data_IF_031790273608
#
_entry.id   IF_031790273608
#
_cell.length_a   1.000
_cell.length_b   1.000
_cell.length_c   1.000
_cell.angle_alpha   90.00
_cell.angle_beta   90.00
_cell.angle_gamma   90.00
#
_symmetry.space_group_name_H-M   'P 1'
#
loop_
_entity.id
_entity.type
_entity.pdbx_description
1 polymer ?
#
# COMPACT_ATOMS: atom_id res chain seq x y z
N UNK A 1 -19.19 -12.66 25.09
CA UNK A 1 -18.02 -12.53 25.86
C UNK A 1 -17.51 -11.37 25.50
N UNK A 2 -17.31 -10.78 26.71
CA UNK A 2 -17.36 -9.04 27.14
C UNK A 2 -15.85 -8.35 27.20
N UNK A 3 -16.08 -7.34 26.42
CA UNK A 3 -14.62 -6.73 26.86
C UNK A 3 -13.80 -6.44 28.15
N UNK A 4 -12.56 -6.83 28.18
CA UNK A 4 -11.72 -6.60 28.68
C UNK A 4 -11.49 -5.44 29.31
N UNK A 5 -11.39 -4.87 30.73
CA UNK A 5 -11.54 -3.52 31.61
C UNK A 5 -10.35 -4.00 32.51
N UNK A 6 -9.38 -2.58 32.82
CA UNK A 6 -8.30 -2.70 33.76
C UNK A 6 -9.32 -1.92 35.09
N UNK A 7 -10.15 -2.52 36.10
CA UNK A 7 -10.67 -1.95 37.17
C UNK A 7 -10.13 -1.13 37.86
N UNK A 8 -8.85 -1.45 38.54
CA UNK A 8 -7.91 -0.58 39.49
C UNK A 8 -6.47 -1.25 39.30
N UNK A 9 -5.89 -0.15 39.66
CA UNK A 9 -4.37 0.07 39.76
C UNK A 9 -4.00 0.32 40.85
N UNK A 10 -2.79 -0.83 42.02
CA UNK A 10 -2.40 -0.14 43.14
C UNK A 10 -0.86 -0.51 42.68
N UNK A 11 -0.63 0.68 43.20
CA UNK A 11 1.27 0.84 42.94
C UNK A 11 1.70 0.77 44.55
N UNK A 12 3.05 0.00 44.47
CA UNK A 12 3.58 0.23 45.86
C UNK A 12 4.76 0.23 45.05
N UNK A 13 6.21 0.63 45.67
CA UNK A 13 6.99 0.87 44.97
C UNK A 13 8.55 0.00 44.24
N UNK A 14 7.68 -1.14 44.38
CA UNK A 14 8.39 -2.30 44.02
C UNK A 14 7.54 -3.48 43.05
N UNK A 15 6.55 -3.48 42.91
CA UNK A 15 5.06 -3.75 42.73
C UNK A 15 3.46 -3.61 42.46
N UNK A 16 2.85 -3.86 41.22
CA UNK A 16 1.71 -3.28 40.61
C UNK A 16 0.82 -4.72 40.68
N UNK A 17 -0.06 -4.84 41.32
CA UNK A 17 -1.57 -5.28 41.40
C UNK A 17 -2.62 -4.78 40.24
N UNK A 18 -3.09 -5.26 39.11
CA UNK A 18 -3.41 -4.75 38.47
C UNK A 18 -5.26 -6.12 38.02
N UNK A 19 -6.09 -5.50 38.83
CA UNK A 19 -7.17 -6.63 38.72
C UNK A 19 -8.13 -6.51 37.09
N UNK A 20 -8.35 -7.47 36.53
CA UNK A 20 -9.10 -7.49 35.27
C UNK A 20 -10.75 -8.14 35.91
N UNK A 21 -11.48 -6.85 35.48
CA UNK A 21 -13.11 -7.49 35.25
C UNK A 21 -13.83 -7.66 34.10
N UNK A 22 -14.61 -8.88 34.12
CA UNK A 22 -15.89 -8.58 32.96
C UNK A 22 -16.36 -7.73 33.36
N UNK A 23 -17.56 -7.24 32.67
CA UNK A 23 -19.20 -6.14 33.24
C UNK A 23 -19.98 -6.68 34.13
N UNK A 24 -19.85 -8.04 34.62
CA UNK A 24 -21.02 -8.48 35.50
C UNK A 24 -20.34 -8.79 37.16
N UNK A 25 -19.31 -8.06 37.58
CA UNK A 25 -18.47 -8.44 39.34
C UNK A 25 -18.49 -6.89 39.24
N UNK A 26 -19.20 -6.80 40.60
CA UNK A 26 -18.21 -5.55 41.72
C UNK A 26 -17.72 -6.32 42.49
N UNK A 27 -15.92 -5.92 42.75
CA UNK A 27 -15.02 -6.17 43.49
C UNK A 27 -14.67 -4.96 44.47
N UNK A 28 -14.72 -5.49 45.80
CA UNK A 28 -14.03 -4.69 46.85
C UNK A 28 -12.75 -4.95 46.95
N UNK A 29 -11.70 -4.07 47.55
CA UNK A 29 -10.83 -4.23 48.03
C UNK A 29 -10.19 -3.60 49.13
N UNK A 30 -9.54 -4.29 50.11
CA UNK A 30 -9.55 -4.03 51.63
C UNK A 30 -8.07 -4.18 51.50
N UNK A 31 -7.12 -3.39 52.25
CA UNK A 31 -5.89 -3.26 52.70
C UNK A 31 -5.88 -2.79 54.42
N UNK A 32 -5.04 -4.22 54.88
CA UNK A 32 -4.92 -4.10 56.08
C UNK A 32 -3.57 -4.54 56.52
N UNK A 33 -2.14 -4.24 56.49
CA UNK A 33 -1.12 -4.19 57.30
C UNK A 33 -0.92 -5.31 58.32
N UNK A 34 -0.41 -6.18 58.32
CA UNK A 34 -0.48 -7.43 59.80
C UNK A 34 1.03 -7.24 59.90
N UNK A 35 0.93 -7.20 61.12
CA UNK A 35 2.65 -6.55 61.82
C UNK A 35 2.50 -8.09 62.44
N UNK A 36 3.63 -9.05 62.09
CA UNK A 36 4.37 -9.67 63.00
C UNK A 36 5.89 -9.63 62.27
N UNK A 37 6.33 -9.29 63.61
CA UNK A 37 7.76 -9.35 63.84
C UNK A 37 8.53 -9.17 62.62
N UNK A 38 8.80 -8.16 62.24
CA UNK A 38 10.41 -8.04 60.70
C UNK A 38 10.34 -8.39 59.71
N UNK A 39 9.48 -8.62 59.18
CA UNK A 39 8.58 -9.03 57.41
C UNK A 39 7.43 -8.49 57.50
N UNK A 40 7.51 -7.49 56.23
CA UNK A 40 5.95 -7.03 56.01
C UNK A 40 5.54 -7.93 55.03
N UNK A 41 4.67 -8.59 55.18
CA UNK A 41 3.87 -9.37 54.29
C UNK A 41 2.89 -9.04 53.86
N UNK A 42 2.70 -8.22 52.71
CA UNK A 42 1.48 -7.84 51.80
C UNK A 42 0.63 -8.89 51.51
N UNK A 43 -0.54 -9.19 51.86
CA UNK A 43 -1.62 -10.24 51.31
C UNK A 43 -2.81 -9.25 50.39
N UNK A 44 -2.78 -9.55 49.26
CA UNK A 44 -4.22 -8.96 48.31
C UNK A 44 -5.01 -10.07 48.75
N UNK A 45 -6.15 -9.44 49.86
CA UNK A 45 -7.34 -10.21 49.51
C UNK A 45 -8.60 -9.88 48.78
N UNK A 46 -8.83 -10.79 47.58
CA UNK A 46 -10.09 -9.90 47.07
C UNK A 46 -11.53 -10.75 47.40
N UNK A 47 -12.63 -10.33 48.34
CA UNK A 47 -13.74 -10.31 47.89
C UNK A 47 -14.69 -10.38 46.97
N UNK A 48 -14.80 -11.57 46.34
CA UNK A 48 -15.69 -11.85 45.97
C UNK A 48 -17.16 -12.56 46.15
N UNK A 49 -18.03 -10.56 46.54
CA UNK A 49 -19.26 -11.53 46.87
C UNK A 49 -20.49 -12.51 45.89
N UNK A 50 -21.07 -13.67 46.45
CA UNK A 50 -21.75 -15.25 46.29
C UNK A 50 -22.01 -14.75 45.11
N UNK A 51 -21.26 -15.00 44.15
CA UNK A 51 -22.14 -15.93 43.18
C UNK A 51 -21.28 -16.59 41.96
N UNK A 52 -21.01 -18.12 42.42
CA UNK A 52 -20.51 -19.42 41.57
C UNK A 52 -19.99 -19.19 40.18
N UNK A 53 -18.51 -19.08 40.41
CA UNK A 53 -18.13 -19.06 38.81
C UNK A 53 -16.60 -19.42 38.79
N UNK A 54 -16.16 -20.17 38.34
CA UNK A 54 -14.61 -20.67 38.64
C UNK A 54 -13.17 -20.16 38.56
N UNK A 55 -12.43 -20.76 39.43
CA UNK A 55 -11.13 -20.39 39.71
C UNK A 55 -10.67 -19.12 39.20
N UNK A 56 -10.27 -18.22 39.89
CA UNK A 56 -9.85 -16.93 39.31
C UNK A 56 -7.94 -17.50 39.36
N UNK A 57 -7.09 -17.76 38.19
CA UNK A 57 -5.95 -17.23 38.56
C UNK A 57 -5.33 -16.20 38.17
N UNK A 58 -4.91 -16.05 39.96
CA UNK A 58 -4.31 -15.10 39.58
C UNK A 58 -2.37 -15.04 39.37
N UNK A 59 -2.04 -14.47 38.32
CA UNK A 59 -0.32 -14.38 37.74
C UNK A 59 0.10 -12.73 37.68
N UNK A 60 0.98 -12.45 38.30
CA UNK A 60 2.38 -11.72 38.86
C UNK A 60 2.46 -11.89 37.75
N UNK A 61 2.47 -10.94 36.46
CA UNK A 61 2.85 -10.49 35.72
C UNK A 61 3.54 -8.89 35.34
N UNK A 62 4.35 -8.63 34.58
CA UNK A 62 5.31 -7.17 34.19
C UNK A 62 3.70 -6.34 33.63
N UNK A 63 3.83 -5.69 33.65
CA UNK A 63 2.45 -4.75 33.84
C UNK A 63 2.79 -4.27 32.35
N UNK A 64 3.96 -3.84 32.00
CA UNK A 64 4.10 -3.56 30.24
C UNK A 64 3.53 -4.65 29.41
N UNK A 65 3.98 -5.39 29.65
CA UNK A 65 3.42 -6.61 28.94
C UNK A 65 1.94 -6.77 29.08
N UNK A 66 1.18 -6.87 30.03
CA UNK A 66 -0.49 -6.93 30.19
C UNK A 66 -1.01 -6.30 29.52
N UNK A 67 -0.61 -4.63 29.73
CA UNK A 67 -1.32 -4.01 29.07
C UNK A 67 -1.57 -4.26 27.93
N UNK A 68 -0.06 -4.22 26.93
CA UNK A 68 -0.23 -4.56 25.31
C UNK A 68 -0.60 -5.65 25.21
N UNK A 69 -1.20 -6.90 26.12
CA UNK A 69 -1.62 -8.06 25.82
C UNK A 69 -3.61 -7.97 26.18
N UNK A 70 -3.60 -7.27 26.76
CA UNK A 70 -4.99 -6.48 26.95
C UNK A 70 -5.60 -6.02 25.69
N UNK A 71 -4.86 -4.95 24.89
CA UNK A 71 -4.92 -4.06 23.75
C UNK A 71 -4.77 -4.47 23.18
N UNK A 72 -3.82 -5.82 22.53
CA UNK A 72 -4.08 -6.76 21.57
C UNK A 72 -5.33 -8.01 21.22
N UNK A 73 -5.96 -7.81 22.64
CA UNK A 73 -6.53 -9.38 22.87
C UNK A 73 -8.41 -8.16 22.39
N UNK A 74 -8.25 -6.75 22.59
CA UNK A 74 -9.62 -6.01 22.68
C UNK A 74 -9.56 -5.67 21.20
N UNK A 75 -8.24 -5.45 20.59
CA UNK A 75 -8.29 -5.67 19.45
C UNK A 75 -8.78 -5.96 18.42
N UNK A 76 -8.34 -7.53 18.62
CA UNK A 76 -8.89 -8.87 17.96
C UNK A 76 -10.30 -8.68 18.16
N UNK A 77 -10.84 -8.65 19.64
CA UNK A 77 -12.45 -8.44 19.50
C UNK A 77 -13.22 -7.88 19.27
N UNK A 78 -12.72 -6.50 18.69
CA UNK A 78 -13.38 -5.81 18.08
C UNK A 78 -13.02 -5.72 16.49
N UNK A 79 -11.82 -6.47 16.30
CA UNK A 79 -11.90 -6.68 14.32
C UNK A 79 -13.10 -7.71 14.41
N UNK A 80 -12.81 -8.84 14.95
CA UNK A 80 -14.04 -10.23 14.86
C UNK A 80 -14.95 -9.78 15.02
N UNK A 81 -15.52 -8.95 16.11
CA UNK A 81 -16.95 -8.34 16.08
C UNK A 81 -17.11 -7.13 15.21
N UNK A 82 -16.78 -6.25 14.30
CA UNK A 82 -16.67 -5.77 13.21
C UNK A 82 -16.93 -6.94 11.79
N UNK A 83 -16.32 -8.07 11.85
CA UNK A 83 -16.33 -9.33 10.94
C UNK A 83 -18.13 -9.41 11.17
N UNK A 84 -17.93 -10.15 12.48
CA UNK A 84 -19.43 -10.67 12.56
C UNK A 84 -20.56 -10.06 12.19
N UNK A 85 -20.55 -8.61 12.54
CA UNK A 85 -21.94 -8.04 11.93
C UNK A 85 -22.21 -8.35 10.47
N UNK A 86 -20.79 -8.11 9.34
CA UNK A 86 -21.26 -7.90 8.00
C UNK A 86 -21.20 -9.37 7.68
N UNK A 87 -20.49 -10.49 8.77
CA UNK A 87 -20.82 -11.80 8.22
C UNK A 87 -22.12 -12.21 8.65
N UNK A 88 -22.73 -11.90 9.28
CA UNK A 88 -24.60 -12.66 10.08
C UNK A 88 -25.07 -12.09 8.90
N UNK A 89 -25.32 -11.18 7.93
CA UNK A 89 -25.77 -11.10 6.84
C UNK A 89 -25.30 -11.86 5.53
N UNK A 90 -24.48 -11.91 5.67
CA UNK A 90 -24.23 -12.96 4.23
C UNK A 90 -23.46 -14.53 4.47
N UNK A 91 -23.02 -14.48 5.93
CA UNK A 91 -22.45 -15.96 6.19
C UNK A 91 -21.17 -16.47 5.57
N UNK A 92 -20.41 -15.59 5.38
CA UNK A 92 -18.93 -15.44 4.53
C UNK A 92 -18.47 -14.21 5.00
N UNK A 93 -17.15 -13.93 4.88
CA UNK A 93 -16.13 -12.62 4.27
C UNK A 93 -16.76 -11.77 3.28
N UNK A 94 -17.44 -10.73 3.60
CA UNK A 94 -17.30 -10.00 2.28
C UNK A 94 -16.76 -9.52 1.49
N UNK A 95 -16.95 -9.70 -0.18
CA UNK A 95 -16.09 -9.43 -0.89
C UNK A 95 -15.90 -7.90 -1.35
N UNK A 96 -14.49 -7.26 -1.49
CA UNK A 96 -14.33 -5.86 -1.28
C UNK A 96 -14.90 -6.13 -3.34
N UNK A 97 -14.63 -4.75 -3.96
CA UNK A 97 -14.74 -4.17 -5.44
C UNK A 97 -13.66 -3.67 -5.63
N UNK A 98 -12.73 -3.55 -6.58
CA UNK A 98 -11.77 -2.66 -6.19
C UNK A 98 -11.87 -2.48 -7.74
N UNK A 99 -11.62 -1.33 -8.34
CA UNK A 99 -11.84 -0.68 -9.75
C UNK A 99 -9.95 0.00 -9.94
N UNK A 100 -9.37 -0.46 -10.55
CA UNK A 100 -7.74 -0.05 -10.73
C UNK A 100 -7.75 0.23 -12.01
N UNK A 101 -6.76 1.42 -13.00
CA UNK A 101 -6.61 1.87 -13.80
C UNK A 101 -5.53 1.31 -14.76
N UNK A 102 -4.99 0.72 -16.15
CA UNK A 102 -4.52 -0.13 -16.52
C UNK A 102 -2.95 0.15 -16.42
N UNK A 103 -1.75 -0.44 -16.47
CA UNK A 103 -0.88 -0.46 -16.40
C UNK A 103 -0.24 0.58 -15.45
N UNK A 104 -0.77 -0.08 -14.38
CA UNK A 104 -0.35 0.74 -12.83
C UNK A 104 -0.10 -0.25 -11.83
N UNK A 105 0.36 -0.25 -10.91
CA UNK A 105 0.00 -0.75 -9.59
C UNK A 105 -0.80 -1.06 -8.26
N UNK A 106 -1.05 -2.14 -8.15
CA UNK A 106 -2.43 -2.36 -7.17
C UNK A 106 -1.54 -3.29 -6.00
N UNK A 107 -1.81 -2.80 -4.41
CA UNK A 107 -1.55 -3.51 -3.57
C UNK A 107 -2.71 -4.26 -2.70
N UNK A 108 -3.23 -5.27 -2.82
CA UNK A 108 -3.78 -6.04 -2.33
C UNK A 108 -3.55 -6.40 -1.05
N UNK A 109 -4.31 -5.38 0.39
CA UNK A 109 -3.61 -5.88 1.86
C UNK A 109 -4.05 -7.31 2.14
N UNK A 110 -3.91 -8.01 2.89
CA UNK A 110 -4.23 -9.03 3.81
C UNK A 110 -4.76 -9.01 5.14
N UNK A 111 -5.84 -8.69 5.45
CA UNK A 111 -6.42 -7.59 6.27
C UNK A 111 -7.18 -8.66 7.92
N UNK A 112 -6.25 -9.71 8.34
CA UNK A 112 -7.11 -10.75 9.22
C UNK A 112 -7.04 -10.17 10.38
N UNK A 113 -7.92 -10.72 11.74
CA UNK A 113 -7.50 -10.05 12.67
C UNK A 113 -6.83 -10.76 13.77
N UNK A 114 -5.78 -10.00 13.86
CA UNK A 114 -4.61 -10.48 14.70
C UNK A 114 -5.00 -11.31 15.88
N UNK A 115 -4.97 -12.69 16.22
CA UNK A 115 -5.08 -13.58 17.00
C UNK A 115 -4.06 -13.15 18.15
N UNK A 116 -4.17 -12.83 19.45
CA UNK A 116 -2.54 -12.48 20.08
C UNK A 116 -1.91 -14.14 20.58
N UNK A 117 -2.44 -14.84 20.28
CA UNK A 117 -1.45 -16.12 20.62
C UNK A 117 -1.14 -17.13 19.68
N UNK A 118 -1.72 -16.52 18.02
CA UNK A 118 -1.06 -16.87 16.84
C UNK A 118 0.44 -16.56 16.44
N UNK A 119 1.71 -17.03 17.32
CA UNK A 119 2.47 -16.40 16.32
C UNK A 119 3.02 -16.59 15.16
N UNK A 120 3.17 -17.25 14.26
CA UNK A 120 2.60 -17.81 12.98
C UNK A 120 1.46 -17.47 12.17
N UNK A 121 1.30 -16.42 11.22
CA UNK A 121 -0.09 -16.07 10.76
C UNK A 121 0.60 -16.34 9.23
N UNK A 122 0.64 -17.83 9.06
CA UNK A 122 1.27 -17.95 7.57
C UNK A 122 -0.25 -17.61 6.80
N UNK A 123 -0.29 -16.57 5.73
CA UNK A 123 -1.14 -16.86 4.53
C UNK A 123 -0.68 -16.94 3.65
N UNK A 124 -1.66 -16.89 2.71
CA UNK A 124 -2.24 -17.66 1.60
C UNK A 124 -2.94 -16.50 0.66
N UNK A 125 -2.12 -16.70 -0.58
CA UNK A 125 -3.06 -15.82 -1.81
C UNK A 125 -3.82 -16.54 -2.87
N UNK A 126 -4.69 -16.98 -2.83
CA UNK A 126 -5.32 -17.06 -4.06
C UNK A 126 -5.72 -16.15 -5.43
N UNK A 127 -5.66 -16.87 -6.57
CA UNK A 127 -6.50 -16.23 -7.57
C UNK A 127 -6.90 -16.79 -8.41
N UNK A 128 -8.50 -16.46 -9.20
CA UNK A 128 -9.30 -16.70 -9.95
C UNK A 128 -9.22 -15.84 -11.45
N UNK A 129 -8.80 -16.02 -12.41
CA UNK A 129 -9.31 -14.99 -13.32
C UNK A 129 -10.55 -14.63 -13.55
N UNK A 130 -11.21 -14.32 -14.57
CA UNK A 130 -12.06 -14.12 -15.23
C UNK A 130 -11.61 -14.57 -16.77
N UNK A 131 -12.17 -15.44 -17.38
CA UNK A 131 -13.44 -16.63 -17.63
C UNK A 131 -12.89 -17.76 -17.11
N UNK A 132 -11.81 -17.89 -15.90
CA UNK A 132 -11.54 -19.26 -15.84
C UNK A 132 -12.34 -19.84 -14.71
N UNK A 133 -12.74 -21.10 -14.22
CA UNK A 133 -13.01 -21.60 -12.78
C UNK A 133 -12.88 -21.96 -12.04
N UNK A 134 -11.27 -22.55 -12.40
CA UNK A 134 -9.93 -22.76 -11.62
C UNK A 134 -9.74 -21.49 -10.98
N UNK A 135 -9.49 -21.79 -9.62
CA UNK A 135 -8.74 -21.08 -8.36
C UNK A 135 -7.78 -21.41 -8.10
N UNK A 136 -6.76 -20.89 -8.86
CA UNK A 136 -5.34 -21.02 -8.91
C UNK A 136 -4.43 -20.26 -7.85
N UNK A 137 -3.26 -21.40 -6.81
CA UNK A 137 -2.56 -20.36 -5.68
C UNK A 137 -1.63 -19.03 -6.59
N UNK A 138 -1.83 -18.10 -5.77
CA UNK A 138 -0.78 -16.81 -6.54
C UNK A 138 0.63 -17.33 -5.74
N UNK A 139 1.14 -17.72 -7.65
CA UNK A 139 2.57 -17.77 -7.66
C UNK A 139 3.63 -17.81 -6.35
N UNK A 140 3.20 -18.34 -5.22
CA UNK A 140 4.40 -17.63 -4.82
C UNK A 140 6.03 -17.68 -4.86
N UNK A 141 6.32 -16.45 -4.65
CA UNK A 141 7.73 -16.17 -6.09
C UNK A 141 9.09 -16.96 -5.02
N UNK A 142 8.87 -18.46 -6.02
CA UNK A 142 10.34 -18.65 -5.86
C UNK A 142 10.77 -18.65 -7.30
N UNK A 143 11.55 -16.75 -6.95
CA UNK A 143 12.08 -16.34 -7.88
C UNK A 143 12.28 -16.52 -9.71
N UNK A 144 11.20 -17.32 -9.71
CA UNK A 144 11.16 -17.49 -11.35
C UNK A 144 10.02 -17.20 -11.61
N UNK A 145 9.08 -15.56 -11.64
CA UNK A 145 7.41 -15.71 -11.95
C UNK A 145 7.72 -13.99 -11.73
N UNK A 146 8.60 -13.13 -11.99
CA UNK A 146 8.36 -11.46 -11.91
C UNK A 146 7.89 -11.66 -13.39
N UNK A 147 7.92 -12.35 -14.30
CA UNK A 147 7.20 -11.76 -15.42
C UNK A 147 6.16 -11.96 -15.98
N UNK A 148 4.90 -12.24 -14.76
CA UNK A 148 3.39 -12.19 -14.54
C UNK A 148 2.96 -10.91 -14.00
N UNK A 149 3.79 -10.56 -13.45
CA UNK A 149 3.42 -9.01 -12.50
C UNK A 149 3.27 -9.21 -11.32
N UNK A 150 3.26 -10.13 -10.66
CA UNK A 150 2.54 -10.62 -8.93
C UNK A 150 3.74 -10.37 -8.37
N UNK A 151 3.83 -9.92 -7.32
CA UNK A 151 4.95 -9.66 -6.37
C UNK A 151 4.08 -10.08 -5.04
N UNK A 152 4.75 -10.82 -3.59
CA UNK A 152 4.66 -11.17 -2.73
C UNK A 152 5.17 -10.27 -1.88
N UNK A 153 4.85 -9.39 -0.73
CA UNK A 153 5.71 -8.05 0.21
C UNK A 153 5.90 -9.59 1.26
N UNK A 154 7.20 -9.31 2.13
CA UNK A 154 7.37 -9.84 3.92
C UNK A 154 5.74 -9.46 4.56
N UNK A 155 5.13 -8.68 4.40
CA UNK A 155 3.97 -8.54 5.19
C UNK A 155 2.76 -9.06 4.34
N UNK A 156 2.79 -10.03 3.62
CA UNK A 156 1.93 -10.71 2.85
C UNK A 156 0.76 -9.85 2.32
N UNK A 157 1.24 -8.76 1.74
CA UNK A 157 0.64 -8.11 0.63
C UNK A 157 1.17 -8.29 -0.44
N UNK A 158 -0.08 -8.70 -1.36
CA UNK A 158 0.17 -8.67 -2.47
C UNK A 158 0.22 -7.18 -3.58
N UNK A 159 1.19 -7.57 -4.19
CA UNK A 159 1.33 -6.21 -5.25
C UNK A 159 1.22 -7.15 -6.47
N UNK A 160 0.02 -5.92 -7.68
CA UNK A 160 0.42 -6.54 -9.12
C UNK A 160 1.02 -5.55 -9.54
N UNK A 161 1.91 -5.57 -10.24
CA UNK A 161 2.90 -4.66 -11.31
C UNK A 161 1.89 -4.60 -12.79
N UNK A 162 2.34 -3.89 -13.35
CA UNK A 162 1.85 -3.47 -15.07
C UNK A 162 0.11 -4.41 -15.25
N UNK A 163 -0.60 -3.99 -14.40
CA UNK A 163 -1.51 -4.89 -14.54
C UNK A 163 -2.47 -4.40 -15.63
N UNK A 164 -3.65 -5.51 -16.26
CA UNK A 164 -4.08 -5.51 -17.49
C UNK A 164 -5.33 -6.19 -17.48
N UNK A 165 -6.03 -6.18 -18.13
CA UNK A 165 -7.78 -7.12 -17.85
C UNK A 165 -7.45 -8.57 -18.00
N UNK A 166 -6.92 -9.13 -19.01
CA UNK A 166 -6.19 -10.01 -19.33
C UNK A 166 -5.55 -11.22 -18.26
N UNK A 167 -4.40 -10.66 -17.83
CA UNK A 167 -3.96 -11.40 -17.13
C UNK A 167 -4.38 -11.26 -15.22
N UNK A 168 -4.75 -10.13 -14.76
CA UNK A 168 -5.12 -9.23 -13.42
C UNK A 168 -6.30 -9.42 -13.10
N UNK A 169 -7.25 -9.20 -14.22
CA UNK A 169 -8.64 -9.11 -13.72
C UNK A 169 -9.36 -10.18 -13.25
N UNK A 170 -9.82 -10.18 -12.00
CA UNK A 170 -10.72 -11.39 -11.07
C UNK A 170 -10.76 -11.62 -9.85
N UNK A 171 -11.02 -12.52 -9.41
CA UNK A 171 -10.84 -12.67 -7.74
C UNK A 171 -9.83 -13.44 -7.03
N UNK A 172 -9.30 -12.61 -6.03
CA UNK A 172 -8.99 -12.47 -4.84
C UNK A 172 -8.63 -12.85 -4.10
N UNK A 173 -7.64 -14.43 -3.23
CA UNK A 173 -8.44 -14.55 -1.71
C UNK A 173 -7.05 -14.60 -0.91
N UNK A 174 -7.05 -13.74 0.19
CA UNK A 174 -6.67 -13.97 1.18
C UNK A 174 -6.76 -14.73 2.10
N UNK A 175 -6.30 -16.02 2.43
CA UNK A 175 -6.71 -17.05 3.51
C UNK A 175 -5.59 -17.74 4.27
N UNK A 176 -5.96 -17.80 5.70
CA UNK A 176 -5.13 -18.52 6.57
C UNK A 176 -4.57 -20.15 6.22
N UNK A 177 -4.05 -20.20 6.90
CA UNK A 177 -3.42 -21.52 6.86
C UNK A 177 -4.26 -23.10 6.71
N UNK A 178 -5.26 -22.73 8.17
CA UNK A 178 -6.24 -23.23 7.72
C UNK A 178 -7.40 -22.91 6.21
N UNK A 179 -6.87 -22.72 5.18
CA UNK A 179 -8.02 -21.99 3.85
C UNK A 179 -9.26 -21.35 4.51
N UNK A 180 -9.37 -20.56 5.66
CA UNK A 180 -10.25 -19.18 6.13
C UNK A 180 -10.30 -18.10 4.99
N UNK A 181 -11.07 -17.74 4.49
CA UNK A 181 -10.79 -16.24 3.74
C UNK A 181 -10.89 -15.91 4.41
N UNK A 182 -9.67 -14.48 4.88
CA UNK A 182 -9.16 -13.39 5.31
C UNK A 182 -9.69 -12.31 4.64
N UNK A 183 -9.49 -12.46 3.39
CA UNK A 183 -9.86 -11.20 2.75
C UNK A 183 -9.99 -11.54 1.00
N UNK A 184 -11.59 -10.68 0.43
CA UNK A 184 -11.82 -11.46 -0.32
C UNK A 184 -12.07 -10.04 -1.79
N UNK A 185 -11.46 -10.07 -2.70
CA UNK A 185 -11.51 -8.73 -3.59
C UNK A 185 -11.95 -8.96 -4.86
N UNK A 186 -12.52 -9.10 -5.67
CA UNK A 186 -12.70 -8.32 -7.57
C UNK A 186 -11.95 -7.43 -8.06
N UNK A 187 -10.81 -7.79 -8.46
CA UNK A 187 -10.57 -6.87 -9.18
C UNK A 187 -11.09 -6.96 -10.62
N UNK A 188 -11.17 -5.00 -11.08
CA UNK A 188 -11.81 -4.85 -12.22
C UNK A 188 -10.48 -3.87 -13.13
N UNK A 189 -9.94 -4.18 -13.95
CA UNK A 189 -9.14 -3.09 -14.61
C UNK A 189 -9.81 -2.16 -15.44
N UNK A 190 -9.79 -1.33 -15.59
CA UNK A 190 -10.56 -0.04 -16.39
C UNK A 190 -9.70 0.87 -17.11
N UNK A 191 -9.80 1.31 -18.41
CA UNK A 191 -8.68 2.22 -19.02
C UNK A 191 -9.00 3.59 -18.60
N UNK A 192 -9.90 4.18 -18.02
CA UNK A 192 -9.77 5.08 -17.96
C UNK A 192 -10.25 5.41 -16.57
N UNK A 193 -9.76 6.32 -15.60
CA UNK A 193 -9.88 6.90 -14.79
C UNK A 193 -9.98 8.58 -14.74
N UNK A 194 -10.96 9.23 -14.07
CA UNK A 194 -10.89 10.61 -14.34
C UNK A 194 -10.56 10.89 -12.89
N UNK A 195 -9.61 11.98 -12.31
CA UNK A 195 -9.33 12.46 -10.80
C UNK A 195 -9.21 14.14 -10.47
N UNK A 196 -9.77 14.15 -9.62
CA UNK A 196 -9.64 15.68 -9.48
C UNK A 196 -8.86 15.60 -8.00
N UNK A 197 -8.06 16.60 -7.90
CA UNK A 197 -6.74 16.85 -6.97
C UNK A 197 -7.64 18.73 -6.69
N UNK A 198 -7.72 18.53 -5.11
CA UNK A 198 -7.94 19.88 -4.28
C UNK A 198 -6.26 20.31 -3.82
N UNK A 199 -6.49 21.89 -4.09
CA UNK A 199 -5.56 22.00 -3.19
C UNK A 199 -5.45 22.02 -1.47
N UNK A 200 -4.85 22.21 -0.87
CA UNK A 200 -4.88 22.91 0.65
C UNK A 200 -5.74 23.49 0.78
N UNK A 201 -6.97 23.49 1.52
CA UNK A 201 -8.10 24.45 2.21
C UNK A 201 -9.10 24.44 1.17
N UNK A 202 -8.70 23.99 -0.22
CA UNK A 202 -9.80 24.51 -1.23
C UNK A 202 -11.07 23.52 -1.20
N UNK A 203 -11.09 22.34 -0.74
CA UNK A 203 -11.75 21.27 -0.64
C UNK A 203 -12.58 21.87 0.50
N UNK A 204 -14.11 22.34 -0.19
CA UNK A 204 -15.20 22.48 1.17
C UNK A 204 -15.65 21.03 1.01
N UNK A 205 -15.77 20.56 2.13
CA UNK A 205 -16.85 19.73 2.37
C UNK A 205 -18.26 20.12 1.84
N UNK A 206 -18.57 18.86 1.09
CA UNK A 206 -20.28 19.02 0.64
C UNK A 206 -20.96 18.40 1.15
N UNK A 207 -22.35 19.11 0.84
CA UNK A 207 -23.19 18.14 1.81
C UNK A 207 -23.72 16.75 0.75
N UNK A 208 -22.83 16.79 -0.50
CA UNK A 208 -22.28 15.27 -1.05
C UNK A 208 -21.50 14.43 -0.55
N UNK A 209 -20.47 15.04 0.28
CA UNK A 209 -19.92 14.33 1.14
C UNK A 209 -20.42 13.29 2.36
N UNK A 210 -21.57 13.92 2.94
CA UNK A 210 -22.29 13.37 3.72
C UNK A 210 -22.70 13.11 3.57
N UNK A 211 -23.81 13.24 2.87
CA UNK A 211 -25.86 12.88 2.33
C UNK A 211 -25.39 11.61 1.20
N UNK A 212 -26.27 10.68 1.58
CA UNK A 212 -26.62 9.29 -0.04
C UNK A 212 -27.04 10.66 -0.79
N UNK A 213 -26.85 10.23 -2.48
CA UNK A 213 -27.52 11.06 -3.25
C UNK A 213 -27.88 10.28 -3.88
N UNK A 214 -29.61 10.48 -4.50
CA UNK A 214 -30.29 9.46 -4.72
C UNK A 214 -29.87 9.22 -6.16
N UNK A 215 -29.68 8.28 -6.98
CA UNK A 215 -29.31 8.15 -8.03
C UNK A 215 -30.30 7.39 -8.97
N UNK A 216 -31.92 7.47 -8.38
CA UNK A 216 -32.65 6.25 -8.69
C UNK A 216 -32.84 5.29 -7.71
N UNK A 217 -32.73 4.20 -7.58
CA UNK A 217 -33.36 3.09 -7.20
C UNK A 217 -31.85 2.97 -5.73
N UNK A 218 -30.91 3.88 -6.08
CA UNK A 218 -29.24 3.76 -5.71
C UNK A 218 -29.24 4.74 -4.77
N UNK A 219 -27.95 4.16 -3.66
CA UNK A 219 -27.51 5.55 -2.72
C UNK A 219 -25.94 5.78 -3.50
N UNK A 220 -25.29 6.81 -3.97
CA UNK A 220 -24.39 7.02 -3.97
C UNK A 220 -23.75 7.76 -3.36
N UNK A 221 -21.90 7.42 -2.15
CA UNK A 221 -21.86 7.89 -1.48
C UNK A 221 -20.22 8.29 -1.96
N UNK A 222 -19.77 9.07 -1.48
CA UNK A 222 -18.01 9.48 -1.37
C UNK A 222 -17.30 8.63 0.09
N UNK A 223 -16.58 7.52 -0.37
CA UNK A 223 -15.83 7.16 1.11
C UNK A 223 -14.88 7.98 0.93
N UNK A 224 -14.32 8.21 1.93
CA UNK A 224 -12.88 8.94 2.21
C UNK A 224 -11.98 8.52 2.71
N UNK A 225 -11.05 8.05 2.75
CA UNK A 225 -9.33 7.21 2.99
C UNK A 225 -9.15 8.05 4.42
N UNK A 226 -8.13 7.43 5.30
CA UNK A 226 -7.62 8.19 6.32
C UNK A 226 -6.65 9.23 6.09
N UNK A 227 -6.18 10.46 6.57
CA UNK A 227 -5.25 11.04 5.97
C UNK A 227 -4.36 10.76 6.13
N UNK A 228 -2.94 10.39 4.88
CA UNK A 228 -1.75 10.27 5.05
C UNK A 228 -0.93 10.66 5.54
N UNK A 229 0.04 10.03 6.20
CA UNK A 229 1.26 10.38 6.89
C UNK A 229 2.34 12.10 6.19
N UNK A 230 2.77 12.60 6.97
CA UNK A 230 3.40 13.52 6.48
C UNK A 230 4.43 13.26 5.57
N UNK A 231 4.59 14.02 4.15
CA UNK A 231 5.26 12.62 2.97
C UNK A 231 6.93 13.13 3.13
N UNK A 232 6.96 14.88 3.72
CA UNK A 232 8.51 15.43 3.71
C UNK A 232 8.67 15.81 4.77
N UNK A 233 10.01 16.25 5.58
CA UNK A 233 10.23 16.87 6.65
C UNK A 233 10.25 18.66 6.17
N UNK A 234 10.15 19.18 7.14
CA UNK A 234 9.64 20.82 7.18
C UNK A 234 8.55 21.20 6.43
N UNK A 235 8.48 21.26 5.27
CA UNK A 235 7.47 21.16 4.12
C UNK A 235 7.06 20.59 3.58
N UNK A 236 6.07 19.87 3.85
CA UNK A 236 5.51 18.39 2.94
C UNK A 236 3.73 18.78 3.19
N UNK A 237 3.25 17.40 2.58
CA UNK A 237 1.55 17.12 2.19
C UNK A 237 0.97 15.76 2.61
N UNK A 238 0.32 16.31 3.28
CA UNK A 238 -1.29 15.21 3.27
C UNK A 238 -2.03 14.71 2.59
N UNK A 239 -2.92 13.47 2.28
CA UNK A 239 -3.12 13.09 0.90
C UNK A 239 -4.52 12.41 1.90
N UNK A 240 -5.80 12.84 1.55
CA UNK A 240 -6.81 11.84 1.11
C UNK A 240 -7.59 11.45 0.22
N UNK A 241 -8.33 10.57 -0.21
CA UNK A 241 -8.97 10.00 -1.34
C UNK A 241 -10.05 9.71 -1.31
N UNK A 242 -10.86 10.27 -1.72
CA UNK A 242 -12.35 10.00 -1.60
C UNK A 242 -13.24 9.44 -3.16
N UNK A 243 -13.63 7.81 -2.81
CA UNK A 243 -13.66 7.34 -3.94
C UNK A 243 -15.41 7.42 -4.22
N UNK A 244 -16.05 7.03 -5.24
CA UNK A 244 -17.54 7.12 -5.60
C UNK A 244 -17.79 5.85 -5.12
N UNK A 245 -18.16 5.59 -4.49
CA UNK A 245 -19.08 4.64 -4.71
C UNK A 245 -20.75 4.29 -4.62
N UNK A 246 -21.24 3.18 -5.44
CA UNK A 246 -22.60 2.93 -5.37
C UNK A 246 -23.56 1.92 -4.11
N UNK A 247 -24.10 2.26 -3.25
CA UNK A 247 -24.17 0.97 -1.71
C UNK A 247 -25.32 1.00 -1.92
N UNK A 248 -25.65 -0.48 -1.56
CA UNK A 248 -27.38 -0.66 -2.11
C UNK A 248 -28.25 -0.03 -0.82
N UNK A 249 -29.60 0.41 -1.64
CA UNK A 249 -30.41 0.81 -0.14
C UNK A 249 -30.70 -0.12 0.91
N UNK A 250 -31.14 0.61 1.79
CA UNK A 250 -31.56 -0.08 2.82
C UNK A 250 -32.75 -1.46 2.59
N UNK A 251 -33.75 -1.38 1.71
CA UNK A 251 -34.29 -2.13 0.86
C UNK A 251 -33.95 -2.54 -0.39
N UNK A 252 -33.39 -3.69 -0.67
CA UNK A 252 -33.04 -3.94 -1.79
C UNK A 252 -33.42 -4.41 -3.22
N UNK A 253 -35.25 -4.52 -2.62
CA UNK A 253 -36.20 -4.93 -3.27
C UNK A 253 -36.53 -3.97 -3.87
N UNK A 254 -36.24 -2.72 -3.27
CA UNK A 254 -36.48 -1.16 -4.17
C UNK A 254 -36.41 -1.28 -5.85
N UNK A 255 -34.84 -2.31 -5.67
CA UNK A 255 -34.38 -1.98 -7.06
C UNK A 255 -34.98 -3.54 -8.06
N UNK A 256 -35.45 -2.55 -9.63
CA UNK A 256 -35.81 -3.14 -10.40
C UNK A 256 -35.40 -4.49 -11.22
N UNK A 257 -34.15 -3.57 -11.68
CA UNK A 257 -33.01 -4.05 -12.39
C UNK A 257 -32.49 -5.61 -11.39
N UNK A 258 -32.87 -6.57 -11.72
CA UNK A 258 -32.17 -7.88 -11.35
C UNK A 258 -30.42 -7.76 -11.49
N UNK A 259 -29.73 -7.22 -12.29
CA UNK A 259 -28.09 -7.20 -12.15
C UNK A 259 -27.68 -6.62 -11.60
N UNK A 260 -28.37 -5.35 -11.21
CA UNK A 260 -27.76 -4.29 -9.99
C UNK A 260 -28.14 -4.76 -8.80
N UNK A 261 -29.52 -5.51 -8.97
CA UNK A 261 -29.94 -5.47 -7.47
C UNK A 261 -29.08 -7.19 -7.19
N UNK A 262 -28.47 -8.00 -7.61
CA UNK A 262 -27.52 -8.95 -7.44
C UNK A 262 -25.91 -8.66 -7.15
N UNK A 263 -25.57 -7.78 -7.64
CA UNK A 263 -24.66 -6.73 -7.97
C UNK A 263 -24.35 -6.37 -6.59
N UNK A 264 -25.15 -5.20 -5.82
CA UNK A 264 -24.91 -4.65 -4.80
C UNK A 264 -25.35 -5.96 -3.57
N UNK A 265 -25.82 -6.92 -4.03
CA UNK A 265 -26.05 -7.87 -2.72
C UNK A 265 -24.97 -8.78 -2.86
N UNK A 266 -23.75 -8.93 -3.65
CA UNK A 266 -22.85 -9.49 -3.85
C UNK A 266 -21.59 -8.55 -3.09
N UNK A 267 -21.44 -7.06 -3.38
CA UNK A 267 -20.88 -6.28 -2.70
C UNK A 267 -22.09 -5.22 -1.39
N UNK A 268 -21.88 -5.50 -0.42
CA UNK A 268 -22.28 -4.99 0.84
C UNK A 268 -22.13 -3.73 0.92
N UNK A 269 -20.20 -3.74 0.71
CA UNK A 269 -19.71 -2.43 0.75
C UNK A 269 -19.58 -1.16 -0.25
N UNK A 270 -20.57 -1.56 -1.49
CA UNK A 270 -20.72 -0.98 -2.63
C UNK A 270 -19.71 -1.27 -3.65
N UNK A 271 -20.11 -0.73 -4.94
CA UNK A 271 -19.64 -0.86 -6.05
C UNK A 271 -19.30 0.47 -6.60
N UNK A 272 -17.32 0.63 -6.90
CA UNK A 272 -16.88 1.99 -7.60
C UNK A 272 -17.76 2.40 -8.89
N UNK A 273 -18.24 3.76 -8.88
CA UNK A 273 -18.60 4.38 -9.83
C UNK A 273 -18.37 4.33 -11.27
N UNK A 274 -16.71 3.75 -11.14
CA UNK A 274 -16.21 3.77 -12.59
C UNK A 274 -16.00 2.09 -12.78
N UNK A 275 -16.93 1.52 -12.38
CA UNK A 275 -16.82 -0.36 -12.88
C UNK A 275 -17.66 -0.44 -14.07
N UNK A 276 -17.13 -1.31 -14.64
CA UNK A 276 -17.61 -1.89 -16.17
C UNK A 276 -19.27 -2.44 -16.22
N UNK A 277 -19.27 -3.25 -14.34
CA UNK A 277 -20.52 -4.12 -14.23
C UNK A 277 -21.70 -3.04 -14.23
N UNK A 278 -21.66 -1.72 -14.06
CA UNK A 278 -22.85 -0.87 -13.61
C UNK A 278 -23.76 -0.91 -15.34
N UNK A 279 -24.42 -0.59 -14.95
CA UNK A 279 -25.55 -0.68 -16.16
C UNK A 279 -25.40 0.81 -17.05
N UNK A 280 -25.35 0.76 -17.96
CA UNK A 280 -24.90 2.14 -19.29
C UNK A 280 -26.08 2.75 -18.70
N UNK A 281 -27.52 2.83 -18.49
CA UNK A 281 -28.46 4.23 -17.99
C UNK A 281 -28.25 4.49 -16.57
N UNK A 282 -27.38 3.87 -16.09
CA UNK A 282 -27.21 4.41 -14.05
C UNK A 282 -25.67 5.13 -14.47
N UNK A 283 -24.59 4.65 -15.42
CA UNK A 283 -23.50 5.27 -15.57
C UNK A 283 -23.92 6.74 -16.21
N UNK A 284 -24.95 6.80 -16.91
CA UNK A 284 -24.79 7.92 -17.67
C UNK A 284 -25.17 9.32 -16.73
N UNK A 285 -26.05 8.67 -15.54
CA UNK A 285 -26.45 9.84 -14.42
C UNK A 285 -25.05 10.66 -13.82
N UNK A 286 -25.18 12.16 -13.94
CA UNK A 286 -24.47 12.56 -13.16
C UNK A 286 -24.07 12.69 -12.33
N UNK A 287 -24.72 12.18 -11.27
CA UNK A 287 -24.60 11.76 -10.39
C UNK A 287 -23.66 10.51 -9.78
N UNK A 288 -23.07 9.99 -11.08
CA UNK A 288 -22.07 8.37 -10.94
C UNK A 288 -21.05 8.73 -12.03
N UNK A 289 -20.74 10.09 -12.80
CA UNK A 289 -20.26 10.46 -13.64
C UNK A 289 -19.22 11.45 -12.73
N UNK A 290 -18.70 10.62 -11.60
CA UNK A 290 -17.91 11.73 -10.02
C UNK A 290 -16.48 11.34 -10.74
N UNK A 291 -15.14 12.15 -10.72
CA UNK A 291 -14.29 11.80 -10.53
C UNK A 291 -14.00 11.35 -9.15
N UNK A 292 -12.69 10.24 -8.80
CA UNK A 292 -11.81 10.29 -7.93
C UNK A 292 -11.44 11.54 -7.12
N UNK A 293 -11.89 11.67 -5.76
CA UNK A 293 -11.35 13.19 -4.78
C UNK A 293 -9.68 13.18 -4.73
N UNK A 294 -8.48 13.66 -4.57
CA UNK A 294 -7.99 14.08 -3.88
C UNK A 294 -7.40 15.03 -2.98
N UNK A 295 -7.90 14.88 -1.68
CA UNK A 295 -8.05 16.24 -0.66
C UNK A 295 -6.53 16.32 -0.27
N UNK A 296 -5.77 17.39 -0.46
CA UNK A 296 -4.73 17.67 0.17
C UNK A 296 -4.16 18.78 1.32
N UNK A 297 -3.54 18.35 2.37
CA UNK A 297 -2.95 19.53 3.21
C UNK A 297 -1.44 19.83 3.57
N UNK A 298 -1.44 20.57 3.68
CA UNK A 298 0.21 21.36 4.06
C UNK A 298 0.42 20.64 5.56
N UNK A 299 1.97 19.96 6.09
CA UNK A 299 2.06 19.77 6.86
C UNK A 299 3.77 19.90 7.29
N UNK A 300 4.30 20.17 8.29
CA UNK A 300 5.45 20.68 9.05
C UNK A 300 6.08 19.19 9.83
N UNK A 301 7.04 18.55 9.78
CA UNK A 301 7.56 17.38 10.79
C UNK A 301 9.09 18.12 10.74
N UNK A 302 9.61 18.21 11.83
CA UNK A 302 11.41 18.12 12.36
C UNK A 302 12.06 17.09 11.57
N UNK A 303 12.85 17.39 10.21
CA UNK A 303 13.85 16.34 9.70
C UNK A 303 15.13 16.13 11.21
N UNK A 304 15.27 14.76 10.66
CA UNK A 304 16.53 14.18 11.52
C UNK A 304 17.69 15.34 11.49
N UNK A 305 18.08 15.70 12.73
CA UNK A 305 19.22 17.27 12.59
C UNK A 305 20.53 16.70 11.67
N UNK A 306 21.56 16.81 11.02
CA UNK A 306 22.68 16.72 10.25
C UNK A 306 23.37 15.81 11.57
N UNK A 307 23.76 15.46 11.12
CA UNK A 307 24.84 14.55 12.18
C UNK A 307 25.91 15.76 12.72
N UNK A 308 26.38 15.48 14.16
CA UNK A 308 27.15 16.29 14.30
C UNK A 308 28.70 15.61 15.07
N UNK A 309 29.67 16.43 15.03
CA UNK A 309 31.02 15.76 16.23
C UNK A 309 30.23 14.97 17.48
N UNK A 310 30.76 14.05 17.16
CA UNK A 310 30.36 13.28 18.66
C UNK A 310 31.75 13.54 19.43
N UNK A 311 31.35 12.39 20.89
CA UNK A 311 32.99 12.79 21.83
C UNK A 311 32.47 10.92 22.47
N UNK A 312 33.84 10.04 21.73
CA UNK A 312 33.61 9.19 22.66
C UNK A 312 34.28 9.15 23.59
N UNK A 313 33.28 8.69 25.01
CA UNK A 313 34.42 9.27 26.39
C UNK A 313 34.30 7.37 26.71
N UNK A 314 35.03 6.92 27.94
CA UNK A 314 35.47 5.93 28.39
C UNK A 314 36.05 6.17 30.00
N UNK A 315 34.84 5.63 30.85
CA UNK A 315 34.83 5.92 32.29
C UNK A 315 35.99 4.79 32.72
N UNK A 316 37.27 4.92 33.50
CA UNK A 316 38.01 4.46 34.09
C UNK A 316 37.69 3.70 35.46
N UNK A 317 38.66 3.01 35.87
CA UNK A 317 38.52 1.78 37.36
C UNK A 317 37.50 2.98 38.28
N UNK A 318 38.60 4.29 38.54
CA UNK A 318 37.95 4.65 39.69
C UNK A 318 36.89 6.20 39.20
N UNK A 319 36.47 5.47 38.12
CA UNK A 319 34.98 6.32 37.82
C UNK A 319 35.07 7.56 36.91
N UNK A 320 36.51 7.91 36.73
CA UNK A 320 36.65 9.27 35.89
C UNK A 320 36.59 8.63 34.41
N UNK A 321 35.66 9.76 33.97
CA UNK A 321 35.20 9.63 32.33
C UNK A 321 36.20 10.36 31.32
N UNK A 322 37.04 10.01 30.93
CA UNK A 322 37.68 10.50 29.36
C UNK A 322 37.33 10.64 27.94
N UNK A 323 37.68 11.42 27.38
CA UNK A 323 37.34 11.91 26.11
C UNK A 323 38.48 10.82 25.79
N UNK A 324 37.94 9.72 24.82
CA UNK A 324 39.27 8.84 23.90
C UNK A 324 39.14 9.17 22.82
N UNK A 325 37.95 9.35 22.11
CA UNK A 325 37.85 9.82 20.25
C UNK A 325 37.25 10.73 20.12
N UNK A 326 37.31 11.85 19.15
CA UNK A 326 36.44 12.91 18.41
C UNK A 326 35.94 12.27 17.56
N UNK A 327 35.08 12.02 16.93
CA UNK A 327 34.44 11.33 15.80
C UNK A 327 33.48 12.57 15.32
N UNK A 328 33.84 12.43 13.65
CA UNK A 328 33.19 13.48 12.65
C UNK A 328 32.06 13.06 12.67
N UNK A 329 31.54 14.67 12.15
CA UNK A 329 30.31 14.20 11.22
C UNK A 329 30.06 13.48 10.08
N UNK A 330 29.36 12.13 10.18
CA UNK A 330 29.77 11.22 9.11
C UNK A 330 30.46 10.03 9.10
N UNK A 331 31.51 10.45 10.14
CA UNK A 331 32.47 9.03 10.58
C UNK A 331 32.30 8.31 11.81
N UNK A 332 32.47 6.88 11.34
CA UNK A 332 32.17 5.97 12.62
C UNK A 332 33.58 5.57 13.23
N UNK A 333 33.45 5.41 14.66
CA UNK A 333 34.39 5.26 15.37
C UNK A 333 35.04 3.32 14.89
N UNK A 334 36.41 2.76 15.07
CA UNK A 334 36.50 1.48 14.44
C UNK A 334 36.34 0.88 15.68
N UNK A 335 35.97 1.11 17.03
CA UNK A 335 35.10 0.77 18.30
C UNK A 335 33.70 0.58 18.38
N UNK A 336 32.89 1.32 17.74
CA UNK A 336 31.47 1.16 17.38
C UNK A 336 30.94 0.13 16.03
N UNK A 337 29.95 -0.22 16.31
CA UNK A 337 29.43 -0.80 15.42
C UNK A 337 28.70 -0.36 14.22
N UNK A 338 29.01 -0.34 12.96
CA UNK A 338 28.73 0.17 12.30
C UNK A 338 27.29 -0.19 11.85
N UNK A 339 26.24 1.16 11.17
CA UNK A 339 25.31 1.23 11.30
C UNK A 339 25.34 -0.10 9.95
N UNK A 340 23.84 -0.91 10.14
CA UNK A 340 23.46 -1.75 8.29
C UNK A 340 23.44 -0.32 7.76
N UNK A 341 24.02 -1.03 6.29
CA UNK A 341 23.94 -0.22 5.04
C UNK A 341 22.55 0.13 4.47
N UNK A 342 22.46 1.54 3.85
CA UNK A 342 21.29 1.59 3.82
C UNK A 342 21.37 0.64 2.15
N UNK A 343 19.57 0.26 2.13
CA UNK A 343 19.04 -0.35 0.79
C UNK A 343 19.87 0.58 -0.27
N UNK A 344 19.94 -0.34 -1.36
CA UNK A 344 20.89 0.63 -2.61
C UNK A 344 19.41 0.78 -3.52
N UNK A 345 19.98 1.92 -4.01
CA UNK A 345 18.77 2.82 -4.64
C UNK A 345 18.20 2.28 -6.29
N UNK A 346 17.06 1.77 -5.95
CA UNK A 346 16.93 1.16 -7.47
C UNK A 346 16.95 2.18 -8.70
N UNK A 347 17.08 2.06 -9.58
CA UNK A 347 17.48 2.85 -11.05
C UNK A 347 16.96 1.75 -12.08
N UNK A 348 15.78 3.11 -13.02
CA UNK A 348 14.86 2.45 -14.12
C UNK A 348 14.79 3.35 -15.13
N UNK A 349 14.66 3.22 -16.36
CA UNK A 349 14.37 2.97 -17.53
C UNK A 349 12.99 2.95 -18.16
N UNK A 350 12.30 3.68 -18.57
CA UNK A 350 10.80 3.29 -18.54
C UNK A 350 10.50 4.32 -19.96
N UNK A 351 9.93 3.12 -21.05
CA UNK A 351 9.23 3.99 -22.04
C UNK A 351 8.14 3.46 -22.28
N UNK A 352 7.44 4.57 -22.86
CA UNK A 352 5.80 4.46 -22.79
C UNK A 352 5.39 5.18 -23.96
N UNK A 353 4.36 4.53 -24.56
CA UNK A 353 3.70 5.18 -25.74
C UNK A 353 2.50 6.19 -25.45
N UNK A 354 2.70 7.50 -26.49
CA UNK A 354 1.55 8.43 -26.05
C UNK A 354 0.38 8.32 -25.87
N UNK A 355 -0.37 8.42 -24.96
CA UNK A 355 -1.73 8.52 -24.50
C UNK A 355 -1.44 7.14 -23.18
N UNK A 356 -1.04 6.63 -23.44
CA UNK A 356 -1.36 5.04 -22.65
C UNK A 356 -0.69 5.94 -20.64
N UNK A 357 -1.50 4.60 -20.21
CA UNK A 357 -1.34 5.02 -18.63
C UNK A 357 0.09 4.37 -17.82
N UNK A 358 0.18 5.03 -16.95
CA UNK A 358 1.96 4.70 -16.59
C UNK A 358 1.79 5.20 -14.90
N UNK A 359 2.58 3.92 -13.92
CA UNK A 359 2.54 4.22 -12.53
C UNK A 359 3.98 3.89 -12.14
N UNK A 360 4.72 4.66 -11.77
CA UNK A 360 6.20 4.35 -10.74
C UNK A 360 5.90 4.01 -9.61
N UNK A 361 6.33 2.60 -9.08
CA UNK A 361 6.28 2.00 -8.07
C UNK A 361 7.52 3.17 -7.25
N UNK A 362 7.00 3.60 -5.75
CA UNK A 362 8.19 3.78 -4.71
C UNK A 362 8.12 2.61 -3.93
N UNK A 363 9.88 1.75 -3.63
CA UNK A 363 10.00 1.37 -2.53
C UNK A 363 10.07 1.64 -1.30
N UNK A 364 9.31 1.58 -0.79
CA UNK A 364 9.34 2.71 0.92
C UNK A 364 8.47 1.49 2.22
N UNK A 365 8.10 0.37 1.35
CA UNK A 365 7.50 -0.30 2.88
C UNK A 365 6.16 -0.08 3.27
N UNK A 366 6.43 0.84 4.51
CA UNK A 366 5.62 1.48 5.16
C UNK A 366 6.14 3.03 5.53
N UNK A 367 7.11 3.60 4.67
CA UNK A 367 7.51 5.12 5.08
C UNK A 367 6.48 5.87 4.62
N UNK A 368 6.58 7.18 4.79
CA UNK A 368 6.20 8.09 3.98
C UNK A 368 6.56 8.82 2.94
N UNK A 369 6.46 8.75 1.71
CA UNK A 369 7.56 9.05 0.48
C UNK A 369 6.62 10.76 -0.70
N UNK A 370 7.88 11.26 -1.12
CA UNK A 370 7.70 12.42 -2.06
C UNK A 370 8.22 12.37 -3.29
N UNK A 371 7.85 12.96 -4.31
CA UNK A 371 8.29 12.70 -5.47
C UNK A 371 8.89 14.18 -6.12
N UNK A 372 10.07 14.15 -6.89
CA UNK A 372 10.50 15.35 -7.52
C UNK A 372 10.90 14.72 -9.16
N UNK A 373 10.89 15.70 -9.87
CA UNK A 373 11.26 15.71 -11.53
C UNK A 373 12.37 16.86 -11.19
N UNK A 374 13.28 16.22 -11.65
CA UNK A 374 14.55 17.39 -11.79
C UNK A 374 14.96 17.74 -10.90
N UNK A 375 14.99 17.41 -9.86
CA UNK A 375 15.40 17.98 -8.28
C UNK A 375 14.43 18.84 -8.55
N UNK A 376 12.87 18.70 -8.49
CA UNK A 376 12.02 19.85 -7.87
C UNK A 376 11.10 19.09 -7.79
N UNK A 377 10.63 19.46 -6.20
CA UNK A 377 9.45 18.42 -4.83
C UNK A 377 8.53 18.76 -5.47
N UNK A 378 7.12 17.93 -6.57
CA UNK A 378 6.49 17.83 -7.12
C UNK A 378 5.52 17.50 -5.61
N UNK A 379 5.00 18.28 -5.11
CA UNK A 379 3.54 18.16 -4.17
C UNK A 379 2.64 17.62 -5.05
N UNK A 380 1.41 17.30 -4.67
CA UNK A 380 -0.31 16.73 -5.38
C UNK A 380 -0.53 18.04 -6.41
N UNK A 381 -0.17 19.32 -5.98
CA UNK A 381 -1.03 20.40 -6.74
C UNK A 381 -0.49 20.70 -7.57
N UNK A 382 0.96 20.67 -7.24
CA UNK A 382 1.72 21.09 -8.51
C UNK A 382 1.86 20.08 -9.71
N UNK A 383 1.82 19.20 -9.63
CA UNK A 383 1.70 17.89 -10.41
C UNK A 383 0.96 17.58 -11.21
N UNK A 384 -0.61 18.41 -10.23
CA UNK A 384 -1.90 18.36 -11.12
C UNK A 384 -2.37 19.42 -12.08
N UNK A 385 -0.99 20.59 -11.48
CA UNK A 385 -1.00 21.94 -12.26
C UNK A 385 -0.34 21.96 -13.78
N UNK A 386 0.84 21.07 -13.29
CA UNK A 386 1.59 20.77 -14.68
C UNK A 386 1.29 19.62 -15.57
N UNK A 387 0.54 18.78 -15.54
CA UNK A 387 -0.19 17.51 -15.89
C UNK A 387 -1.59 17.96 -16.15
N UNK A 388 -2.40 18.75 -16.21
CA UNK A 388 -3.94 19.16 -15.87
C UNK A 388 -4.65 18.04 -15.61
N UNK A 389 -4.12 17.68 -14.38
CA UNK A 389 -4.63 16.55 -13.62
C UNK A 389 -4.84 15.29 -13.87
N UNK A 390 -3.87 14.99 -15.85
CA UNK A 390 -3.68 13.67 -15.63
C UNK A 390 -2.93 12.92 -15.18
N UNK A 391 -1.96 13.59 -13.50
CA UNK A 391 -0.98 12.94 -13.28
C UNK A 391 -1.43 13.05 -11.39
N UNK A 392 -1.25 11.75 -10.85
CA UNK A 392 -1.94 12.18 -9.29
C UNK A 392 -0.98 11.21 -8.37
N UNK A 393 -0.45 11.34 -7.35
CA UNK A 393 -0.03 9.87 -6.47
C UNK A 393 -0.95 9.42 -5.72
N UNK A 394 -1.09 8.12 -5.86
CA UNK A 394 -2.07 7.30 -5.69
C UNK A 394 -2.09 6.95 -3.54
N UNK A 395 -2.57 6.01 -3.26
CA UNK A 395 -2.86 5.96 -1.54
C UNK A 395 -1.30 4.93 -1.25
N UNK A 396 -1.24 4.49 -2.52
CA UNK A 396 0.15 3.57 -2.21
C UNK A 396 1.76 4.46 -2.80
N UNK A 397 1.05 5.44 -2.91
CA UNK A 397 2.65 6.75 -3.34
C UNK A 397 3.38 6.33 -4.16
N UNK A 398 2.46 5.70 -5.01
CA UNK A 398 3.08 5.35 -6.64
C UNK A 398 2.32 6.81 -7.73
N UNK A 399 3.31 7.45 -8.41
CA UNK A 399 2.84 8.55 -9.37
C UNK A 399 2.16 7.31 -10.19
N UNK A 400 1.37 8.09 -10.55
CA UNK A 400 0.28 7.36 -11.83
C UNK A 400 0.01 8.90 -12.60
N UNK A 401 0.06 8.31 -14.00
CA UNK A 401 -0.11 9.23 -14.68
C UNK A 401 -1.22 8.58 -15.43
N UNK A 402 -2.76 9.00 -15.64
CA UNK A 402 -3.84 8.54 -16.36
C UNK A 402 -3.26 8.41 -18.17
N UNK A 403 -2.70 8.90 -18.67
CA UNK A 403 -2.13 9.59 -19.86
C UNK A 403 -0.99 9.62 -20.42
N UNK A 404 -0.08 9.58 -20.99
CA UNK A 404 1.40 9.46 -20.70
C UNK A 404 1.44 10.55 -22.14
N UNK A 405 2.37 12.12 -22.18
CA UNK A 405 2.55 12.99 -22.97
C UNK A 405 3.78 12.85 -23.04
N UNK A 406 4.36 13.16 -24.40
CA UNK A 406 5.68 13.62 -24.74
C UNK A 406 6.24 14.44 -24.02
N UNK A 407 5.83 15.77 -23.11
CA UNK A 407 5.91 16.70 -22.31
C UNK A 407 6.43 16.24 -20.72
N UNK A 408 5.85 14.79 -20.73
CA UNK A 408 5.93 14.20 -18.91
C UNK A 408 7.40 13.56 -18.97
N UNK A 409 8.21 13.18 -20.45
CA UNK A 409 9.39 12.35 -20.65
C UNK A 409 10.43 13.69 -19.45
N UNK A 410 10.78 12.50 -18.97
CA UNK A 410 11.98 13.43 -17.67
C UNK A 410 12.46 12.13 -16.45
N UNK A 411 13.21 13.35 -15.74
CA UNK A 411 14.12 12.46 -14.95
C UNK A 411 12.97 12.44 -13.12
N UNK A 412 12.17 11.45 -12.94
CA UNK A 412 11.57 11.45 -10.98
C UNK A 412 12.24 10.72 -10.60
N UNK A 413 12.53 11.04 -9.23
CA UNK A 413 12.72 10.62 -8.10
C UNK A 413 12.01 10.36 -6.96
N UNK A 414 11.60 9.51 -6.50
CA UNK A 414 11.26 8.67 -5.02
C UNK A 414 12.32 8.86 -4.21
N UNK A 415 11.63 9.77 -3.43
CA UNK A 415 12.38 9.86 -1.85
C UNK A 415 11.91 9.84 -0.27
N UNK A 416 12.13 9.10 0.24
CA UNK A 416 11.89 9.41 1.82
C UNK A 416 11.18 10.15 2.79
N UNK A 417 10.36 10.75 3.32
CA UNK A 417 10.20 11.78 3.94
C UNK A 417 11.49 12.56 4.58
N UNK A 418 12.23 11.51 4.98
CA UNK A 418 13.91 12.20 6.10
C UNK A 418 14.95 12.72 4.80
N UNK A 419 14.44 12.44 3.43
CA UNK A 419 15.67 12.51 2.37
C UNK A 419 16.35 11.80 1.88
N UNK A 420 16.08 10.62 1.95
CA UNK A 420 17.01 9.55 1.21
C UNK A 420 16.29 8.97 0.15
N UNK A 421 17.21 8.86 -0.81
CA UNK A 421 16.78 8.54 -2.14
C UNK A 421 16.43 6.89 -2.13
N UNK A 422 15.31 6.50 -2.99
CA UNK A 422 14.67 5.18 -3.01
C UNK A 422 15.03 4.57 -4.29
N UNK A 423 14.31 5.50 -5.17
CA UNK A 423 14.26 5.31 -6.55
C UNK A 423 14.68 6.28 -7.54
N UNK A 424 15.06 6.22 -8.62
CA UNK A 424 15.37 6.86 -9.46
C UNK A 424 14.78 6.62 -10.77
N UNK A 425 13.67 7.40 -12.07
CA UNK A 425 13.62 6.82 -13.10
C UNK A 425 13.44 7.74 -13.76
N UNK A 426 13.92 7.21 -15.30
CA UNK A 426 13.72 8.12 -16.36
C UNK A 426 12.96 7.58 -17.87
N UNK A 427 11.86 8.34 -17.54
CA UNK A 427 10.44 8.06 -18.51
C UNK A 427 10.62 8.51 -20.04
N UNK A 428 10.77 7.77 -21.00
CA UNK A 428 10.86 8.22 -22.42
C UNK A 428 9.09 7.90 -23.01
N UNK A 429 8.73 9.51 -23.05
CA UNK A 429 7.42 9.02 -23.83
C UNK A 429 7.46 8.94 -25.11
N UNK A 430 7.27 8.53 -26.18
CA UNK A 430 7.17 7.88 -27.20
C UNK A 430 6.11 7.48 -27.99
N UNK A 431 5.61 8.50 -29.43
CA UNK A 431 4.65 8.31 -30.52
C UNK A 431 5.07 7.41 -31.08
N UNK A 432 3.80 6.28 -31.28
CA UNK A 432 4.21 4.65 -31.67
C UNK A 432 4.31 5.03 -33.55
N UNK A 433 3.85 6.13 -34.06
CA UNK A 433 3.17 6.54 -35.25
C UNK A 433 4.76 6.97 -35.88
N UNK A 434 5.46 7.62 -35.28
CA UNK A 434 6.42 7.88 -35.51
C UNK A 434 7.90 7.03 -35.21
N UNK A 435 7.97 6.27 -34.12
CA UNK A 435 8.67 5.27 -33.81
C UNK A 435 8.65 4.11 -35.27
N UNK A 436 7.52 3.99 -35.33
CA UNK A 436 6.97 3.38 -36.49
C UNK A 436 7.60 3.41 -37.85
N UNK A 437 7.80 4.80 -37.79
CA UNK A 437 7.95 5.43 -38.97
C UNK A 437 10.00 5.44 -39.23
N UNK A 438 10.41 5.75 -38.27
CA UNK A 438 11.70 5.91 -37.63
C UNK A 438 12.26 4.20 -38.02
N UNK A 439 11.77 3.17 -37.69
CA UNK A 439 11.78 1.96 -37.70
C UNK A 439 11.84 1.66 -39.53
N UNK A 440 11.02 1.54 -39.72
CA UNK A 440 11.33 1.79 -41.02
C UNK A 440 11.95 2.07 -42.17
N UNK A 441 12.21 3.25 -41.62
CA UNK A 441 13.37 3.81 -42.30
C UNK A 441 15.09 3.46 -41.79
N UNK A 442 14.98 3.16 -41.00
CA UNK A 442 16.10 2.65 -40.55
C UNK A 442 16.49 0.93 -41.08
N UNK A 443 15.21 0.66 -41.37
CA UNK A 443 15.09 -1.27 -41.95
C UNK A 443 15.50 -0.58 -43.51
N UNK A 444 14.44 0.08 -43.80
CA UNK A 444 15.26 0.61 -45.82
C UNK A 444 16.79 1.07 -45.51
N UNK A 445 17.04 1.24 -45.24
CA UNK A 445 18.42 2.55 -44.72
C UNK A 445 19.45 1.55 -44.74
N UNK A 446 19.31 0.35 -43.68
CA UNK A 446 20.14 -1.00 -43.58
C UNK A 446 20.21 -1.56 -44.88
N UNK A 447 18.71 -1.98 -45.92
CA UNK A 447 18.70 -3.18 -47.28
C UNK A 447 19.55 -2.32 -47.70
N UNK A 448 19.48 -0.88 -48.01
CA UNK A 448 20.43 -0.62 -49.26
C UNK A 448 21.18 -0.61 -49.00
N UNK A 449 22.45 -0.37 -47.56
CA UNK A 449 23.19 -0.64 -46.97
C UNK A 449 24.14 -1.91 -47.74
N UNK A 450 23.33 -3.37 -47.28
CA UNK A 450 23.47 -4.29 -47.71
C UNK A 450 23.45 -4.79 -48.83
N UNK A 451 22.75 -4.40 -49.89
CA UNK A 451 22.15 -4.46 -51.52
C UNK A 451 23.57 -3.94 -51.98
N UNK A 452 24.01 -2.71 -51.17
CA UNK A 452 25.38 -1.72 -52.53
C UNK A 452 26.46 -2.68 -51.70
N UNK A 453 26.70 -3.09 -50.70
CA UNK A 453 27.64 -3.66 -50.50
C UNK A 453 27.86 -5.29 -51.25
N UNK A 454 27.01 -6.07 -50.98
CA UNK A 454 26.54 -6.84 -51.71
C UNK A 454 27.27 -6.69 -53.38
N UNK A 455 26.42 -5.95 -53.90
CA UNK A 455 26.71 -5.88 -54.94
C UNK A 455 28.14 -5.31 -55.49
N UNK A 456 29.16 -4.46 -54.39
CA UNK A 456 30.60 -4.08 -54.55
C UNK A 456 30.76 -5.50 -54.64
N UNK A 457 31.30 -6.69 -53.12
CA UNK A 457 31.74 -7.53 -53.46
C UNK A 457 31.27 -8.27 -54.81
N UNK A 458 30.29 -8.80 -55.38
CA UNK A 458 30.34 -9.58 -56.29
C UNK A 458 31.03 -8.97 -57.65
N UNK A 459 30.91 -7.53 -57.71
CA UNK A 459 31.59 -6.98 -59.18
C UNK A 459 33.29 -7.44 -59.01
N UNK A 460 33.59 -6.90 -57.19
CA UNK A 460 34.90 -7.34 -57.39
C UNK A 460 35.48 -8.83 -57.16
N UNK A 461 35.06 -9.74 -56.82
CA UNK A 461 34.87 -11.06 -57.68
C UNK A 461 34.89 -11.06 -58.64
N UNK A 462 33.91 -11.18 -59.68
CA UNK A 462 34.07 -10.94 -61.58
C UNK A 462 35.41 -10.72 -61.79
N UNK A 463 35.59 -9.52 -61.07
CA UNK A 463 36.75 -8.53 -61.59
C UNK A 463 38.21 -9.21 -61.47
N UNK A 464 38.13 -9.90 -60.02
CA UNK A 464 39.27 -10.97 -60.26
C UNK A 464 39.01 -12.28 -60.35
N UNK A 465 38.36 -12.52 -60.99
CA UNK A 465 37.97 -14.23 -61.60
C UNK A 465 38.46 -13.82 -63.36
N UNK A 466 37.78 -12.83 -63.73
CA UNK A 466 38.31 -12.36 -65.16
C UNK A 466 39.54 -12.05 -65.00
N UNK A 467 40.56 -11.61 -63.55
CA UNK A 467 42.25 -11.54 -64.28
C UNK A 467 42.96 -13.07 -64.25
N UNK A 468 42.07 -13.81 -63.77
CA UNK A 468 42.59 -15.31 -63.70
C UNK A 468 42.58 -16.05 -64.76
N UNK A 469 41.27 -15.99 -65.83
CA UNK A 469 41.41 -16.15 -67.20
C UNK A 469 42.22 -15.96 -67.99
N UNK A 470 42.62 -14.79 -67.75
CA UNK A 470 43.90 -13.98 -68.18
C UNK A 470 45.12 -14.53 -68.44
N UNK A 471 45.77 -15.12 -67.17
CA UNK A 471 46.93 -15.03 -66.69
C UNK A 471 47.00 -16.79 -66.98
N UNK A 472 46.37 -17.60 -67.63
CA UNK A 472 46.70 -19.07 -68.22
C UNK A 472 46.40 -18.56 -69.85
N UNK A 473 46.73 -17.83 -71.06
CA UNK A 473 46.84 -17.47 -71.91
C UNK A 473 47.65 -16.79 -72.40
N UNK A 474 49.08 -17.44 -72.21
CA UNK A 474 50.61 -17.27 -72.63
C UNK A 474 51.20 -18.33 -72.65
#
# INVERSE_FOLDING_TARGET
>A
MGKLTVVDKVTTGVHSCVLLANKQAAIFVDNRAVNRGQQWNWHCRIFVGRASLPTTTIALLDHRSMERDVYLFNRYHDCVRRRGTTAKTLNAVPPEHIAALSDTIISLDCRPCPHPRLKENRKFWFYRRWPEDDIVDVPLSSAGYSDQGFVLTENYRLLLVDVNQERHGGEYVCADIDGHPQSIYYLEIIDKLNVKVYNPGEYKSTIYDKVFIRAGPVNVVTQWSTWTSCNKCELGERRRYGECLIKPPENLTSISDSRLRTLLSIFPGGVSCNSAWLPEWLKKKREIQRPMLIDTMYCAIDCTPPEKDREITEMDENGRISVVERVKAGYYSLREQLPPLPKPVIRQVQQVDEGASLSLYCPHGNEAVYWQRDDVFMPSAILASYTNSRAFIDEQNNLVFTSAHSQDSGFYSCWRYDGLLLLSSRIYVVDPEQMAAMKRATVAAGSVIFFTFTLIMVCSYRRSSTMKLNKHGT
#
